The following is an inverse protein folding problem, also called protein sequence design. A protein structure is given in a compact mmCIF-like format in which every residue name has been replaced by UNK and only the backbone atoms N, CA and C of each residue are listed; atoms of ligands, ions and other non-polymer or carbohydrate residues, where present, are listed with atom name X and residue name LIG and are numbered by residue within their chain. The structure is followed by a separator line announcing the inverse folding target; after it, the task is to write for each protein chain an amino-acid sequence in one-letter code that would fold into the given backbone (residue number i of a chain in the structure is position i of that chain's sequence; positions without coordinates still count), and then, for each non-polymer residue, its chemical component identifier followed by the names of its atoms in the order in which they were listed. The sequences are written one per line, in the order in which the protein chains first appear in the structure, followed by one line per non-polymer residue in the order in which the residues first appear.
data_IF_162069222684
#
_entry.id   IF_162069222684
#
_cell.length_a   1.000
_cell.length_b   1.000
_cell.length_c   1.000
_cell.angle_alpha   90.00
_cell.angle_beta   90.00
_cell.angle_gamma   90.00
#
_symmetry.space_group_name_H-M   'P 1'
#
loop_
_entity.id
_entity.type
_entity.pdbx_description
1 polymer ?
#
# COMPACT_ATOMS: atom_id res chain seq x y z
N UNK A 1 -4.39 17.77 -68.16
CA UNK A 1 -3.94 16.20 -67.72
C UNK A 1 -3.80 16.26 -66.50
N UNK A 2 -4.52 15.86 -65.07
CA UNK A 2 -3.86 16.05 -63.51
C UNK A 2 -3.43 14.42 -63.43
N UNK A 3 -2.19 14.18 -63.29
CA UNK A 3 -2.14 13.18 -62.35
C UNK A 3 -2.20 13.19 -60.82
N UNK A 4 -3.12 12.15 -60.44
CA UNK A 4 -3.03 12.20 -58.74
C UNK A 4 -2.15 10.99 -58.54
N UNK A 5 -1.48 11.44 -57.60
CA UNK A 5 -0.56 9.76 -57.08
C UNK A 5 -1.26 9.73 -55.98
N UNK A 6 -2.08 8.74 -55.49
CA UNK A 6 -2.74 8.63 -54.31
C UNK A 6 -1.68 7.64 -53.39
N UNK A 7 -1.81 7.81 -51.72
CA UNK A 7 -0.41 6.73 -50.83
C UNK A 7 0.44 8.67 -50.40
N UNK A 8 0.03 9.37 -49.65
CA UNK A 8 0.61 9.06 -48.23
C UNK A 8 -0.62 9.59 -47.02
N UNK A 9 -1.46 8.70 -46.80
CA UNK A 9 -2.30 8.79 -45.91
C UNK A 9 -1.70 8.53 -45.33
N UNK A 10 -0.65 8.39 -44.02
CA UNK A 10 -0.74 7.68 -43.10
C UNK A 10 -0.41 8.75 -41.83
N UNK A 11 -1.86 8.78 -40.84
CA UNK A 11 -2.24 9.56 -39.76
C UNK A 11 -1.17 8.76 -39.16
N UNK A 12 -0.23 9.77 -37.94
CA UNK A 12 0.64 9.36 -37.01
C UNK A 12 -0.34 9.58 -35.91
N UNK A 13 -1.42 7.92 -35.60
CA UNK A 13 -2.16 8.09 -34.32
C UNK A 13 -1.25 7.68 -33.17
N UNK A 14 0.29 8.20 -32.63
CA UNK A 14 0.43 7.59 -31.87
C UNK A 14 -0.01 7.48 -30.30
N UNK A 15 -0.90 6.44 -30.22
CA UNK A 15 -0.62 6.18 -28.45
C UNK A 15 -0.98 6.91 -27.40
N UNK A 16 -2.27 7.26 -27.27
CA UNK A 16 -2.74 7.85 -26.45
C UNK A 16 -3.25 6.87 -25.95
N UNK A 17 -2.47 6.38 -24.50
CA UNK A 17 -2.57 5.41 -23.22
C UNK A 17 -1.77 5.85 -21.73
N UNK A 18 -0.76 6.49 -22.07
CA UNK A 18 0.13 6.45 -20.93
C UNK A 18 -0.14 8.06 -20.03
N UNK A 19 -1.02 8.60 -20.46
CA UNK A 19 -1.35 9.83 -19.63
C UNK A 19 -2.93 9.06 -18.59
N UNK A 20 -3.22 8.11 -18.97
CA UNK A 20 -4.53 7.93 -18.07
C UNK A 20 -4.83 7.38 -16.67
N UNK A 21 -3.39 6.34 -17.15
CA UNK A 21 -3.12 5.06 -16.37
C UNK A 21 -2.27 5.88 -14.64
N UNK A 22 -1.80 7.10 -15.79
CA UNK A 22 -0.48 7.72 -14.69
C UNK A 22 -1.47 8.36 -13.73
N UNK A 23 -2.48 9.08 -14.21
CA UNK A 23 -2.97 9.89 -13.73
C UNK A 23 -4.25 9.48 -12.66
N UNK A 24 -4.94 8.17 -12.93
CA UNK A 24 -5.29 7.10 -12.01
C UNK A 24 -4.71 6.54 -10.92
N UNK A 25 -3.54 6.53 -11.21
CA UNK A 25 -2.24 6.01 -10.10
C UNK A 25 -2.28 6.80 -9.05
N UNK A 26 -2.00 8.47 -9.65
CA UNK A 26 -1.73 9.62 -8.67
C UNK A 26 -3.03 9.85 -8.02
N UNK A 27 -4.46 9.71 -8.34
CA UNK A 27 -5.95 10.03 -7.99
C UNK A 27 -5.94 8.78 -6.79
N UNK A 28 -5.68 7.35 -7.11
CA UNK A 28 -5.62 6.41 -6.07
C UNK A 28 -5.34 6.86 -4.74
N UNK A 29 -3.15 7.20 -5.60
CA UNK A 29 -2.56 7.38 -3.60
C UNK A 29 -3.19 8.11 -3.12
N UNK A 30 -3.38 9.56 -3.49
CA UNK A 30 -4.11 10.60 -2.71
C UNK A 30 -5.77 9.74 -1.95
N UNK A 31 -6.20 9.34 -2.77
CA UNK A 31 -7.14 8.75 -1.72
C UNK A 31 -6.52 7.58 -0.66
N UNK A 32 -5.79 7.14 -0.75
CA UNK A 32 -5.34 6.21 0.01
C UNK A 32 -4.44 7.01 1.31
N UNK A 33 -3.70 7.48 0.81
CA UNK A 33 -3.25 8.84 1.79
C UNK A 33 -4.05 10.14 2.69
N UNK A 34 -5.50 10.04 1.62
CA UNK A 34 -6.30 10.98 2.91
C UNK A 34 -6.53 10.32 3.76
N UNK A 35 -7.59 8.77 3.33
CA UNK A 35 -7.99 7.72 4.24
C UNK A 35 -6.96 7.37 5.61
N UNK A 36 -5.86 7.30 5.00
CA UNK A 36 -4.33 6.93 6.08
C UNK A 36 -4.70 8.19 7.11
N UNK A 37 -4.27 9.16 6.78
CA UNK A 37 -4.39 10.15 7.55
C UNK A 37 -5.70 10.76 8.65
N UNK A 38 -6.47 10.17 7.93
CA UNK A 38 -8.01 10.59 8.49
C UNK A 38 -8.37 9.35 9.88
N UNK A 39 -7.67 8.15 9.67
CA UNK A 39 -7.90 7.03 10.09
C UNK A 39 -6.79 7.00 11.28
N UNK A 40 -5.40 7.53 10.90
CA UNK A 40 -4.49 8.14 11.89
C UNK A 40 -4.85 9.09 12.87
N UNK A 41 -5.51 10.14 12.41
CA UNK A 41 -5.84 11.36 13.65
C UNK A 41 -7.37 10.67 14.27
N UNK A 42 -8.11 10.17 13.44
CA UNK A 42 -9.05 9.20 14.27
C UNK A 42 -8.21 8.29 15.64
N UNK A 43 -7.32 7.76 15.59
CA UNK A 43 -6.86 6.96 16.36
C UNK A 43 -5.92 7.67 17.76
N UNK A 44 -5.44 8.85 16.97
CA UNK A 44 -4.57 9.81 18.12
C UNK A 44 -5.63 10.27 18.84
N UNK A 45 -6.49 10.95 18.60
CA UNK A 45 -8.05 11.40 19.51
C UNK A 45 -8.67 10.61 19.66
N UNK A 46 -8.63 9.12 19.51
CA UNK A 46 -9.40 8.06 20.42
C UNK A 46 -8.61 7.88 21.65
N UNK A 47 -7.34 8.34 21.41
CA UNK A 47 -6.07 7.84 22.68
C UNK A 47 -6.09 9.16 23.92
N UNK A 48 -6.54 10.39 22.55
CA UNK A 48 -5.86 11.62 23.69
C UNK A 48 -7.23 11.59 24.32
N UNK A 49 -7.91 11.46 24.20
CA UNK A 49 -9.68 11.07 24.96
C UNK A 49 -9.41 10.52 26.49
N UNK A 50 -8.15 9.54 26.16
CA UNK A 50 -8.58 8.13 27.84
C UNK A 50 -7.96 9.28 29.05
N UNK A 51 -7.93 9.42 29.76
CA UNK A 51 -7.10 9.39 30.89
C UNK A 51 -5.67 8.79 30.57
N UNK A 52 -4.88 9.29 31.05
CA UNK A 52 -3.25 9.41 30.44
C UNK A 52 -2.77 7.67 30.87
N UNK A 53 -3.25 7.54 31.94
CA UNK A 53 -2.97 6.24 32.86
C UNK A 53 -3.93 4.74 31.60
N UNK A 54 -5.19 5.10 31.23
CA UNK A 54 -5.56 4.34 30.39
C UNK A 54 -5.04 4.35 28.54
N UNK A 55 -3.99 5.09 28.46
CA UNK A 55 -3.49 4.97 27.14
C UNK A 55 -2.48 3.95 26.69
N UNK A 56 -3.05 3.31 25.76
CA UNK A 56 -2.26 2.00 25.07
C UNK A 56 -1.94 2.56 24.14
N UNK A 57 -1.70 3.47 23.32
CA UNK A 57 -1.49 3.73 21.58
C UNK A 57 -1.21 2.72 20.78
N UNK A 58 -1.95 1.69 21.35
CA UNK A 58 -1.97 0.97 20.29
C UNK A 58 -3.61 0.06 20.38
N UNK A 59 -4.06 -0.84 19.27
CA UNK A 59 -5.69 -0.82 18.86
C UNK A 59 -5.47 -0.91 17.77
N UNK A 60 -7.54 -0.71 17.51
CA UNK A 60 -7.76 -1.12 16.08
C UNK A 60 -9.26 0.35 16.21
N UNK A 61 -8.90 0.58 14.85
CA UNK A 61 -10.07 2.37 14.06
C UNK A 61 -11.22 1.23 13.68
N UNK A 62 -12.17 1.49 14.15
CA UNK A 62 -13.47 1.03 13.32
C UNK A 62 -13.45 -0.62 13.41
N UNK A 63 -12.78 -0.68 14.39
CA UNK A 63 -12.69 -2.34 14.36
C UNK A 63 -11.89 -3.02 13.50
N UNK A 64 -11.46 -2.76 12.76
CA UNK A 64 -10.72 -3.18 11.56
C UNK A 64 -9.27 -2.83 11.13
N UNK A 65 -9.09 -1.53 10.89
CA UNK A 65 -7.92 -0.94 10.81
C UNK A 65 -7.03 -0.76 12.33
N UNK A 66 -5.72 -1.58 11.85
CA UNK A 66 -4.78 -1.90 13.20
C UNK A 66 -3.95 -0.22 13.06
N UNK A 67 -3.58 -0.04 14.97
CA UNK A 67 -2.72 0.73 14.56
C UNK A 67 -1.48 0.37 15.94
N UNK A 68 -0.66 0.95 16.18
CA UNK A 68 0.16 0.70 16.55
C UNK A 68 1.37 2.18 16.57
N UNK A 69 0.96 3.00 17.80
CA UNK A 69 2.45 4.24 17.78
C UNK A 69 3.52 4.04 18.60
N UNK A 70 3.74 3.01 19.03
CA UNK A 70 4.64 2.79 19.80
C UNK A 70 5.95 2.35 19.44
N UNK A 71 7.52 2.46 19.56
CA UNK A 71 8.66 2.23 19.06
C UNK A 71 8.98 0.67 18.70
N UNK A 72 9.10 0.38 18.06
CA UNK A 72 9.02 -0.94 17.55
C UNK A 72 10.38 -1.24 17.63
N UNK A 73 10.44 -2.65 18.19
CA UNK A 73 12.28 -3.14 18.03
C UNK A 73 12.35 -3.85 16.54
N UNK A 74 13.81 -4.13 16.77
CA UNK A 74 14.41 -4.42 15.22
C UNK A 74 13.66 -6.07 15.26
N UNK A 75 13.52 -6.80 15.74
CA UNK A 75 13.32 -8.38 15.76
C UNK A 75 12.08 -8.07 15.70
N UNK A 76 10.57 -7.24 16.01
CA UNK A 76 9.63 -7.41 15.33
C UNK A 76 9.47 -6.69 14.01
N UNK A 77 10.22 -5.87 13.72
CA UNK A 77 10.42 -5.46 12.59
C UNK A 77 10.77 -6.58 11.61
N UNK A 78 11.51 -7.15 11.74
CA UNK A 78 12.01 -8.67 10.71
C UNK A 78 10.99 -9.65 11.06
N UNK A 79 10.63 -9.87 12.58
CA UNK A 79 9.53 -10.98 12.07
C UNK A 79 8.10 -10.59 11.49
N UNK A 80 8.00 -9.19 11.44
CA UNK A 80 6.44 -9.18 10.52
C UNK A 80 6.96 -8.73 8.99
N UNK A 81 7.80 -8.20 8.72
CA UNK A 81 8.30 -8.10 7.18
C UNK A 81 9.26 -9.27 6.60
N UNK A 82 9.80 -10.01 6.93
CA UNK A 82 10.76 -10.97 6.79
C UNK A 82 10.49 -12.18 7.55
N UNK A 83 9.28 -12.71 7.29
CA UNK A 83 9.33 -14.26 8.22
C UNK A 83 8.57 -15.42 6.94
N UNK A 84 9.84 -15.85 6.19
CA UNK A 84 9.19 -16.98 5.12
C UNK A 84 8.38 -17.80 4.98
N UNK A 85 8.55 -18.47 6.83
CA UNK A 85 7.40 -19.80 6.92
C UNK A 85 6.16 -19.32 8.18
N UNK A 86 5.93 -17.52 7.89
CA UNK A 86 4.53 -17.12 8.27
C UNK A 86 3.79 -17.82 7.73
N UNK A 87 2.32 -18.13 8.28
CA UNK A 87 1.45 -18.71 7.24
C UNK A 87 0.41 -17.33 6.75
N UNK A 88 0.73 -15.82 7.30
CA UNK A 88 0.52 -14.52 6.81
C UNK A 88 1.03 -13.54 5.69
N UNK A 89 0.42 -13.65 4.80
CA UNK A 89 1.04 -12.55 3.27
C UNK A 89 0.83 -11.35 4.53
N UNK A 90 -0.19 -11.00 4.53
CA UNK A 90 -0.74 -9.68 5.14
C UNK A 90 -1.07 -9.53 6.71
N UNK A 91 -0.34 -8.68 7.85
CA UNK A 91 0.20 -8.44 9.17
C UNK A 91 0.06 -7.48 9.20
N UNK A 92 -0.53 -6.87 10.88
CA UNK A 92 -0.86 -5.40 11.25
C UNK A 92 0.97 -5.10 11.50
N UNK A 93 0.65 -3.68 10.56
CA UNK A 93 1.93 -2.80 11.03
C UNK A 93 2.99 -2.91 12.15
N UNK A 94 3.84 -2.70 12.27
CA UNK A 94 4.75 -2.26 13.16
C UNK A 94 4.30 -1.18 14.12
N UNK A 95 4.46 -0.68 13.65
CA UNK A 95 4.39 0.92 13.65
C UNK A 95 3.58 1.84 12.85
N UNK A 96 2.27 2.71 13.25
CA UNK A 96 1.91 3.56 12.15
C UNK A 96 0.36 2.64 12.20
N UNK A 97 -0.55 3.24 10.91
CA UNK A 97 -1.65 2.97 11.01
C UNK A 97 -1.95 1.42 9.76
N UNK A 98 -2.78 0.66 9.95
CA UNK A 98 -2.97 -0.32 9.02
C UNK A 98 -2.15 -1.55 9.00
N UNK A 99 -1.93 -2.34 8.00
CA UNK A 99 -1.50 -3.45 7.29
C UNK A 99 0.16 -3.12 6.80
N UNK A 100 0.90 -4.33 6.92
CA UNK A 100 2.19 -4.61 6.08
C UNK A 100 2.31 -6.03 5.31
N UNK A 101 3.16 -5.96 4.48
CA UNK A 101 3.06 -7.32 3.65
C UNK A 101 3.85 -7.68 4.22
N UNK A 102 3.86 -9.07 4.36
CA UNK A 102 5.60 -10.18 4.47
C UNK A 102 6.17 -10.60 3.54
N UNK A 103 7.28 -9.39 3.50
CA UNK A 103 7.59 -9.65 2.05
C UNK A 103 9.01 -10.92 1.52
N UNK A 104 9.72 -11.55 3.46
CA UNK A 104 9.89 -13.17 3.57
C UNK A 104 8.81 -13.96 2.43
N UNK A 105 7.90 -14.53 3.14
CA UNK A 105 6.80 -15.25 2.34
C UNK A 105 6.62 -14.93 1.11
N UNK A 106 6.34 -13.88 0.46
CA UNK A 106 6.16 -13.70 -0.82
C UNK A 106 7.41 -14.25 -1.49
N UNK A 107 8.73 -13.86 -0.77
CA UNK A 107 10.08 -14.17 -1.79
C UNK A 107 10.07 -15.79 -1.78
N UNK A 108 9.69 -16.37 -0.49
CA UNK A 108 9.80 -18.03 -0.65
C UNK A 108 8.79 -18.16 -1.40
N UNK A 109 7.33 -18.64 -1.61
CA UNK A 109 6.44 -18.69 -2.53
C UNK A 109 6.86 -18.74 -3.71
N UNK A 110 7.36 -17.16 -4.33
CA UNK A 110 8.05 -17.32 -5.72
C UNK A 110 9.28 -18.32 -5.95
N UNK A 111 10.54 -18.16 -4.88
CA UNK A 111 11.30 -19.08 -5.54
C UNK A 111 10.82 -20.55 -5.28
N UNK A 112 9.78 -20.96 -4.34
CA UNK A 112 8.91 -22.56 -4.69
C UNK A 112 8.37 -22.73 -6.10
N UNK A 113 7.93 -21.46 -7.01
CA UNK A 113 7.29 -21.57 -8.16
C UNK A 113 8.59 -21.46 -9.17
N UNK A 114 9.36 -20.79 -9.19
CA UNK A 114 10.42 -20.62 -10.21
C UNK A 114 11.66 -21.88 -10.10
N UNK A 115 11.57 -22.59 -9.26
CA UNK A 115 12.40 -24.04 -8.93
C UNK A 115 11.61 -24.61 -9.38
N UNK A 116 10.46 -25.30 -9.60
CA UNK A 116 9.24 -25.93 -10.22
C UNK A 116 9.62 -25.81 -11.65
#
# INVERSE_FOLDING_TARGET
MRSRNPTDDNGDNDGGNGGETKRRRGRLRRVVTVVTIVLSAAAVVKELRKPKDERTWNGKVAAVVPYDFRIPTMERVRERMWNPESDHFISPRVAGVGWTLNVGKVVSVARDRIGR
#
